data_IF_272169151303
#
_entry.id   IF_272169151303
#
_cell.length_a   1.000
_cell.length_b   1.000
_cell.length_c   1.000
_cell.angle_alpha   90.00
_cell.angle_beta   90.00
_cell.angle_gamma   90.00
#
_symmetry.space_group_name_H-M   'P 1'
#
loop_
_entity.id
_entity.type
_entity.pdbx_description
1 polymer ?
#
# COMPACT_ATOMS: atom_id res chain seq x y z
N UNK A 1 7.05 -19.67 -9.33
CA UNK A 1 7.28 -21.25 -10.44
C UNK A 1 7.70 -22.04 -10.39
N UNK A 2 8.74 -22.33 -9.35
CA UNK A 2 8.75 -23.87 -8.56
C UNK A 2 8.00 -24.25 -8.16
N UNK A 3 7.51 -23.94 -6.67
CA UNK A 3 6.71 -23.98 -5.91
C UNK A 3 5.10 -24.83 -6.66
N UNK A 4 5.06 -24.29 -7.84
CA UNK A 4 3.61 -24.83 -8.65
C UNK A 4 3.80 -26.21 -9.28
N UNK A 5 5.42 -26.34 -9.52
CA UNK A 5 6.10 -27.57 -10.30
C UNK A 5 5.96 -28.82 -8.75
N UNK A 6 6.66 -28.12 -7.45
CA UNK A 6 6.81 -28.72 -6.17
C UNK A 6 4.91 -29.19 -6.08
N UNK A 7 4.29 -28.28 -6.02
CA UNK A 7 2.97 -28.59 -5.79
C UNK A 7 1.99 -30.06 -6.61
N UNK A 8 2.46 -29.93 -8.13
CA UNK A 8 1.87 -30.73 -8.89
C UNK A 8 2.86 -31.99 -8.35
N UNK A 9 4.05 -32.09 -8.26
CA UNK A 9 4.79 -33.30 -7.77
C UNK A 9 4.22 -34.40 -6.66
N UNK A 10 4.03 -33.14 -5.50
CA UNK A 10 3.22 -33.94 -3.91
C UNK A 10 1.71 -34.30 -4.79
N UNK A 11 1.28 -33.70 -5.39
CA UNK A 11 -0.02 -34.11 -5.86
C UNK A 11 -0.05 -35.37 -6.22
N UNK A 12 1.05 -35.46 -7.80
CA UNK A 12 0.88 -36.37 -8.38
C UNK A 12 1.45 -38.01 -7.08
N UNK A 13 2.20 -37.62 -5.86
CA UNK A 13 2.61 -38.59 -4.98
C UNK A 13 1.63 -38.82 -4.72
N UNK A 14 0.09 -38.32 -4.46
CA UNK A 14 -0.42 -38.32 -3.54
C UNK A 14 -0.56 -37.77 -2.21
N UNK A 15 0.91 -37.27 -1.89
CA UNK A 15 1.25 -36.47 -0.25
C UNK A 15 0.41 -35.41 -0.32
N UNK A 16 -0.94 -35.25 -0.31
CA UNK A 16 -1.89 -34.12 0.26
C UNK A 16 -1.65 -33.16 1.49
N UNK A 17 -0.87 -33.83 2.86
CA UNK A 17 -0.08 -33.15 3.71
C UNK A 17 0.97 -31.75 3.10
N UNK A 18 1.84 -32.40 2.56
CA UNK A 18 2.86 -31.67 1.79
C UNK A 18 2.26 -30.84 0.52
N UNK A 19 1.44 -31.39 -0.15
CA UNK A 19 0.53 -30.00 -1.49
C UNK A 19 -0.01 -28.98 -0.72
N UNK A 20 -1.00 -29.24 1.07
CA UNK A 20 -0.99 -28.10 1.57
C UNK A 20 -0.23 -26.81 2.36
N UNK A 21 1.04 -27.62 2.57
CA UNK A 21 1.51 -26.84 2.91
C UNK A 21 2.53 -25.80 2.03
N UNK A 22 2.69 -25.83 0.62
CA UNK A 22 2.91 -25.45 -0.81
C UNK A 22 1.66 -24.43 -1.22
N UNK A 23 0.31 -25.02 -0.43
CA UNK A 23 -0.81 -24.27 -1.35
C UNK A 23 -0.75 -22.75 -0.14
N UNK A 24 -0.68 -23.00 1.03
CA UNK A 24 -0.63 -22.13 2.19
C UNK A 24 0.84 -20.81 2.05
N UNK A 25 1.81 -21.52 1.75
CA UNK A 25 2.64 -20.67 1.09
C UNK A 25 2.63 -19.84 -0.03
N UNK A 26 2.50 -20.28 -0.96
CA UNK A 26 1.37 -19.72 -2.29
C UNK A 26 0.74 -18.62 -1.72
N UNK A 27 -0.17 -18.91 -1.07
CA UNK A 27 -0.99 -17.90 -1.06
C UNK A 27 -0.23 -16.79 -0.34
N UNK A 28 0.53 -16.86 0.78
CA UNK A 28 1.05 -15.89 1.53
C UNK A 28 2.32 -14.94 1.08
N UNK A 29 2.67 -15.85 -0.05
CA UNK A 29 3.59 -15.10 -1.27
C UNK A 29 2.61 -14.07 -2.08
N UNK A 30 1.36 -14.48 -2.87
CA UNK A 30 0.38 -13.62 -3.33
C UNK A 30 -0.36 -12.90 -2.08
N UNK A 31 -0.15 -12.80 -1.31
CA UNK A 31 -0.61 -11.81 -0.66
C UNK A 31 0.28 -10.75 -0.07
N UNK A 32 1.66 -11.03 0.43
CA UNK A 32 2.72 -10.10 0.41
C UNK A 32 3.46 -9.27 -1.06
N UNK A 33 2.72 -9.94 -1.77
CA UNK A 33 2.84 -9.14 -3.35
C UNK A 33 1.99 -8.09 -3.47
N UNK A 34 0.41 -8.35 -2.87
CA UNK A 34 -0.77 -6.96 -3.19
C UNK A 34 -0.18 -6.15 -1.55
N UNK A 35 0.27 -6.27 -0.74
CA UNK A 35 0.62 -5.79 0.27
C UNK A 35 1.40 -4.47 -0.28
N UNK A 36 2.80 -5.40 -0.77
CA UNK A 36 4.09 -4.33 -1.60
C UNK A 36 3.72 -3.71 -2.45
N UNK A 37 2.89 -4.29 -3.30
CA UNK A 37 2.30 -2.99 -4.48
C UNK A 37 1.36 -2.04 -3.88
N UNK A 38 0.23 -2.28 -2.94
CA UNK A 38 -0.42 -1.40 -2.28
C UNK A 38 0.44 -0.33 -1.89
N UNK A 39 1.21 -0.86 -1.28
CA UNK A 39 2.36 -0.09 -0.21
C UNK A 39 2.97 0.80 -1.30
N UNK A 40 3.70 1.04 -1.98
CA UNK A 40 4.29 1.46 -3.68
C UNK A 40 3.44 2.62 -4.14
N UNK A 41 2.13 2.32 -4.30
CA UNK A 41 1.70 3.88 -4.68
C UNK A 41 0.74 4.70 -3.67
N UNK A 42 0.51 3.62 -1.97
CA UNK A 42 0.59 4.85 -0.63
C UNK A 42 1.38 5.35 -0.30
N UNK A 43 2.95 5.18 -0.58
CA UNK A 43 4.12 5.76 -0.33
C UNK A 43 3.82 7.65 -1.41
N UNK A 44 3.22 7.22 -2.67
CA UNK A 44 2.98 8.35 -3.63
C UNK A 44 1.99 9.15 -3.11
N UNK A 45 1.07 8.50 -2.68
CA UNK A 45 -0.62 9.07 -2.07
C UNK A 45 -0.84 10.21 -0.83
N UNK A 46 0.75 9.37 -0.13
CA UNK A 46 1.00 10.27 1.34
C UNK A 46 2.03 11.58 1.38
N UNK A 47 3.06 10.95 0.30
CA UNK A 47 3.61 11.75 -0.32
C UNK A 47 2.68 13.52 -0.84
N UNK A 48 2.19 13.19 -1.38
CA UNK A 48 0.83 14.12 -2.08
C UNK A 48 0.33 14.76 -1.04
N UNK A 49 -0.45 14.10 -0.05
CA UNK A 49 -1.46 14.51 0.97
C UNK A 49 -0.43 15.25 2.22
N UNK A 50 0.86 15.30 2.47
CA UNK A 50 2.12 15.84 2.87
C UNK A 50 2.41 16.74 2.72
N UNK A 51 2.40 17.04 1.43
CA UNK A 51 2.61 17.84 0.79
C UNK A 51 1.65 19.38 0.43
N UNK A 52 0.15 18.52 -0.07
CA UNK A 52 -1.02 19.50 0.77
C UNK A 52 -1.15 20.44 1.86
N UNK A 53 -0.61 19.18 3.11
CA UNK A 53 -1.11 19.64 4.29
C UNK A 53 0.08 20.75 4.76
N UNK A 54 1.23 20.23 4.46
CA UNK A 54 2.42 20.98 4.44
C UNK A 54 2.25 22.69 4.16
N UNK A 55 2.05 22.60 2.82
CA UNK A 55 2.15 24.03 2.22
C UNK A 55 0.76 24.61 1.93
N UNK A 56 -0.82 23.93 2.32
CA UNK A 56 -1.83 24.50 2.68
C UNK A 56 -2.43 24.96 1.07
N UNK A 57 -1.93 23.54 0.19
CA UNK A 57 -2.31 24.33 -1.73
C UNK A 57 -2.26 22.86 -1.73
N UNK A 58 -2.74 22.69 -3.07
CA UNK A 58 -2.77 21.44 -4.23
C UNK A 58 -2.45 22.17 -5.22
N UNK A 59 -1.79 21.16 -6.22
CA UNK A 59 -1.83 21.37 -8.08
C UNK A 59 -2.30 20.66 -8.59
N UNK A 60 -2.92 20.47 -9.72
CA UNK A 60 -3.25 19.45 -10.70
C UNK A 60 -2.86 18.28 -10.78
N UNK A 61 -0.85 18.87 -10.89
CA UNK A 61 -0.62 17.04 -11.06
C UNK A 61 -1.07 16.18 -9.64
N UNK A 62 -0.94 16.95 -8.37
CA UNK A 62 -0.82 16.34 -6.99
C UNK A 62 -2.20 15.82 -7.17
N UNK A 63 -3.08 15.91 -7.78
CA UNK A 63 -4.94 15.69 -7.73
C UNK A 63 -4.78 14.75 -8.49
N UNK A 64 -3.70 14.38 -9.50
CA UNK A 64 -4.00 13.58 -10.62
C UNK A 64 -3.03 12.58 -9.82
N UNK A 65 -1.77 12.58 -9.63
CA UNK A 65 -0.81 11.45 -8.88
C UNK A 65 -1.64 11.22 -7.74
N UNK A 66 -2.97 11.33 -6.83
CA UNK A 66 -3.10 11.25 -5.94
C UNK A 66 -4.63 10.27 -6.08
N UNK A 67 -5.09 10.39 -7.33
CA UNK A 67 -6.67 10.35 -7.67
C UNK A 67 -6.00 8.39 -8.73
N UNK A 68 -4.81 8.71 -9.19
CA UNK A 68 -4.37 7.44 -9.55
C UNK A 68 -3.42 6.34 -8.39
N UNK A 69 -2.67 7.13 -7.57
CA UNK A 69 -2.46 5.98 -6.54
C UNK A 69 -3.58 5.31 -6.05
N UNK A 70 -4.75 5.97 -5.60
CA UNK A 70 -5.93 5.47 -4.92
C UNK A 70 -7.04 4.54 -5.87
N UNK A 71 -6.66 4.92 -7.34
CA UNK A 71 -7.37 3.76 -8.58
C UNK A 71 -6.64 2.27 -8.10
N UNK A 72 -5.03 2.79 -8.00
CA UNK A 72 -4.53 1.65 -7.99
C UNK A 72 -4.27 0.68 -6.69
N UNK A 73 -4.35 1.33 -5.74
CA UNK A 73 -4.76 0.87 -4.20
C UNK A 73 -6.03 0.05 -4.65
N UNK A 74 -6.90 0.58 -4.43
CA UNK A 74 -8.62 0.26 -4.85
C UNK A 74 -9.07 -0.98 -5.76
N UNK A 75 -8.00 -0.82 -6.69
CA UNK A 75 -7.61 -1.88 -7.85
C UNK A 75 -7.29 -3.42 -7.60
N UNK A 76 -5.89 -2.93 -6.77
CA UNK A 76 -4.71 -4.17 -6.48
C UNK A 76 -5.48 -5.01 -5.06
N UNK A 77 -6.38 -4.18 -4.01
CA UNK A 77 -6.99 -4.36 -2.61
C UNK A 77 -8.59 -5.57 -3.24
N UNK A 78 -9.12 -5.07 -4.38
CA UNK A 78 -10.30 -5.77 -5.31
C UNK A 78 -9.83 -7.47 -5.36
N UNK A 79 -10.51 -8.68 -5.04
CA UNK A 79 -10.27 -9.53 -5.41
C UNK A 79 -11.38 -9.38 -6.91
N UNK A 80 -10.47 -10.14 -7.90
CA UNK A 80 -11.48 -10.66 -8.72
C UNK A 80 -12.35 -11.77 -9.46
N UNK A 81 -12.40 -12.51 -8.72
CA UNK A 81 -13.11 -14.10 -8.60
C UNK A 81 -13.52 -14.45 -7.84
N UNK A 82 -13.27 -14.29 -6.27
CA UNK A 82 -14.20 -14.32 -5.06
C UNK A 82 -15.21 -13.51 -4.51
N UNK A 83 -15.14 -12.26 -4.66
CA UNK A 83 -15.56 -11.06 -4.28
C UNK A 83 -14.58 -10.92 -3.28
N UNK A 84 -15.52 -9.04 -2.56
CA UNK A 84 -14.73 -8.68 -1.35
C UNK A 84 -13.27 -8.16 -1.57
N UNK A 85 -12.59 -8.34 -0.91
CA UNK A 85 -10.55 -7.31 -0.66
C UNK A 85 -10.17 -8.78 -0.19
N UNK A 86 -8.71 -8.11 -0.36
CA UNK A 86 -7.42 -9.03 -0.17
C UNK A 86 -7.15 -8.10 1.10
N UNK A 87 -7.41 -7.29 2.20
CA UNK A 87 -6.64 -6.25 2.86
C UNK A 87 -8.08 -5.72 3.74
N UNK A 88 -7.92 -6.07 4.74
CA UNK A 88 -9.43 -5.53 6.21
C UNK A 88 -8.95 -3.51 5.75
N UNK A 89 -10.20 -2.91 6.64
CA UNK A 89 -9.53 -1.74 6.19
C UNK A 89 -8.34 -1.66 7.33
N UNK A 90 -8.22 -2.68 8.40
CA UNK A 90 -6.98 -2.25 9.84
C UNK A 90 -5.44 -2.84 8.86
N UNK A 91 -5.60 -3.67 8.27
CA UNK A 91 -4.50 -3.80 7.57
C UNK A 91 -3.77 -3.34 6.26
N UNK A 92 -4.91 -2.61 5.61
CA UNK A 92 -4.81 -1.35 5.07
C UNK A 92 -4.47 -0.05 5.96
N UNK A 93 -4.30 0.36 7.50
CA UNK A 93 -4.13 1.86 8.23
C UNK A 93 -2.75 1.09 8.48
N UNK A 94 -2.18 -0.49 8.63
CA UNK A 94 -0.68 -0.67 9.33
C UNK A 94 -0.19 -1.18 7.71
N UNK A 95 -0.37 -0.86 6.34
CA UNK A 95 0.26 -0.74 5.13
C UNK A 95 0.62 0.69 4.82
N UNK A 96 -0.48 1.25 5.48
CA UNK A 96 -0.74 3.29 5.32
C UNK A 96 0.54 3.80 6.53
N UNK A 97 0.83 3.13 7.24
CA UNK A 97 1.73 3.84 8.27
C UNK A 97 3.25 3.45 7.95
N UNK A 98 3.00 1.93 7.55
CA UNK A 98 4.52 1.27 7.32
C UNK A 98 4.53 2.09 5.93
N UNK A 99 4.14 2.81 4.73
CA UNK A 99 3.78 3.35 3.74
C UNK A 99 4.52 5.17 4.08
N UNK A 100 4.11 5.55 5.43
CA UNK A 100 4.47 7.05 5.88
C UNK A 100 5.85 7.19 6.11
N UNK A 101 6.68 6.22 6.81
CA UNK A 101 7.88 6.56 6.97
C UNK A 101 8.64 7.02 5.50
N UNK A 102 8.52 6.11 4.35
CA UNK A 102 9.39 6.50 3.08
C UNK A 102 8.16 7.82 2.48
N UNK A 103 7.18 7.81 2.97
CA UNK A 103 6.64 9.62 1.76
C UNK A 103 6.49 10.42 2.52
N UNK A 104 7.60 10.53 4.07
CA UNK A 104 7.36 11.61 4.58
C UNK A 104 8.82 12.36 4.23
N UNK A 105 9.91 11.24 4.27
CA UNK A 105 11.57 11.43 3.38
C UNK A 105 11.46 11.75 2.36
N UNK A 106 10.66 11.31 1.53
CA UNK A 106 10.23 11.96 0.11
C UNK A 106 9.56 13.26 0.06
N UNK A 107 8.62 13.74 0.81
CA UNK A 107 8.14 15.20 1.23
C UNK A 107 9.44 15.44 1.43
N UNK A 108 10.25 15.72 2.01
CA UNK A 108 10.74 16.94 2.65
C UNK A 108 12.24 17.38 0.89
N UNK A 109 12.18 16.04 0.46
CA UNK A 109 12.77 16.56 -0.88
C UNK A 109 12.01 17.99 -1.91
N UNK A 110 10.86 17.61 -1.71
CA UNK A 110 9.87 18.50 -2.51
C UNK A 110 9.41 19.55 -1.63
N UNK A 111 8.88 19.23 -0.42
CA UNK A 111 8.00 20.63 0.26
C UNK A 111 9.11 21.98 0.43
N UNK A 112 8.77 23.13 -0.02
CA UNK A 112 9.62 24.06 0.47
C UNK A 112 11.11 24.42 -0.37
N UNK A 113 10.65 23.21 -1.45
CA UNK A 113 12.13 22.99 -2.05
C UNK A 113 13.49 22.84 -1.64
N UNK A 114 12.71 21.66 -0.35
CA UNK A 114 14.14 20.36 0.15
C UNK A 114 14.55 21.20 1.79
N UNK A 115 13.50 21.83 2.57
CA UNK A 115 14.16 22.99 3.67
C UNK A 115 14.17 21.99 4.68
N UNK A 116 13.13 21.66 4.85
CA UNK A 116 13.09 20.39 5.74
C UNK A 116 13.94 19.06 6.31
N UNK A 117 13.77 18.86 7.48
CA UNK A 117 14.25 17.39 7.58
C UNK A 117 13.31 16.68 7.68
N UNK A 118 13.34 15.40 7.89
CA UNK A 118 12.05 14.71 8.53
C UNK A 118 10.94 15.16 8.89
N UNK A 119 11.99 14.98 10.67
CA UNK A 119 11.45 15.09 12.21
C UNK A 119 10.54 16.76 11.96
N UNK A 120 11.59 17.93 11.34
CA UNK A 120 10.87 19.07 10.82
C UNK A 120 9.34 18.98 10.72
N UNK A 121 9.67 18.43 9.60
CA UNK A 121 8.41 18.02 8.76
C UNK A 121 7.59 17.07 9.13
N UNK A 122 7.67 16.42 9.73
CA UNK A 122 6.35 16.15 11.20
C UNK A 122 6.22 16.78 11.91
N UNK A 123 6.64 17.61 12.46
CA UNK A 123 6.16 18.99 13.28
C UNK A 123 5.31 19.70 12.36
N UNK A 124 5.42 19.86 11.55
CA UNK A 124 4.47 20.58 10.73
C UNK A 124 2.80 20.35 10.11
N UNK A 125 2.89 18.56 10.06
CA UNK A 125 1.82 17.95 9.33
C UNK A 125 1.28 16.99 10.86
N UNK A 126 -0.12 16.78 10.18
CA UNK A 126 -0.52 16.06 11.40
C UNK A 126 -0.97 14.20 10.55
N UNK A 127 -0.19 13.38 11.02
CA UNK A 127 0.10 12.04 10.88
C UNK A 127 -1.35 11.46 10.36
N UNK A 128 -2.04 11.66 11.97
CA UNK A 128 -3.09 11.03 12.02
C UNK A 128 -4.51 11.36 10.94
N UNK A 129 -4.33 12.66 10.98
CA UNK A 129 -5.46 13.36 9.61
C UNK A 129 -4.75 12.40 8.28
N UNK A 130 -3.82 12.43 7.92
CA UNK A 130 -3.03 12.20 6.97
C UNK A 130 -3.26 10.44 6.61
N UNK A 131 -3.40 10.05 8.06
CA UNK A 131 -3.22 8.67 7.06
C UNK A 131 -5.15 7.87 7.11
N UNK A 132 -5.96 8.95 7.88
CA UNK A 132 -7.40 9.10 7.91
C UNK A 132 -7.89 9.19 6.56
N UNK A 133 -7.07 10.35 6.05
CA UNK A 133 -7.06 10.72 4.82
C UNK A 133 -7.55 9.90 3.72
N UNK A 134 -5.74 8.88 3.62
CA UNK A 134 -5.77 8.29 2.71
C UNK A 134 -6.68 7.50 2.79
N UNK A 135 -7.07 6.60 3.83
CA UNK A 135 -7.81 5.36 4.08
C UNK A 135 -9.15 5.81 4.02
N UNK A 136 -9.65 7.27 4.25
CA UNK A 136 -10.75 7.22 3.55
C UNK A 136 -10.87 7.34 2.01
N UNK A 137 -10.17 7.67 1.27
CA UNK A 137 -9.70 7.64 -0.23
C UNK A 137 -9.74 6.16 -0.64
N UNK A 138 -9.14 5.32 -0.02
CA UNK A 138 -8.80 3.75 -0.41
C UNK A 138 -9.82 2.92 0.07
N UNK A 139 -10.15 2.81 1.27
CA UNK A 139 -11.50 1.75 1.96
C UNK A 139 -12.43 1.37 0.70
N UNK A 140 -12.61 -0.07 1.02
CA UNK A 140 -13.69 -0.72 0.24
C UNK A 140 -15.15 -0.07 0.85
N UNK A 141 -16.09 0.38 -0.45
CA UNK A 141 -17.79 0.61 0.03
C UNK A 141 -18.24 -0.57 0.44
#
# INVERSE_FOLDING_TARGET
MEELLELKDLLLKGDVPGALVIVEELEEMSRNDIIKTIRSYAIILLLHLIKQQAENRTTRSWDVSIRNSVREIQRENKRRKAGGFYLTPEELVETLQEAYLNAIDEATLEVEEGRYQPEELEQLVDREKIINSALNLIKPQ
#
